data_IF_496737863482
#
_entry.id   IF_496737863482
#
_cell.length_a   1.000
_cell.length_b   1.000
_cell.length_c   1.000
_cell.angle_alpha   90.00
_cell.angle_beta   90.00
_cell.angle_gamma   90.00
#
_symmetry.space_group_name_H-M   'P 1'
#
loop_
_entity.id
_entity.type
_entity.pdbx_description
1 polymer ?
#
# COMPACT_ATOMS: atom_id res chain seq x y z
N UNK A 1 -7.64 -26.74 -7.57
CA UNK A 1 -6.35 -26.58 -7.00
C UNK A 1 -6.52 -26.68 -5.54
N UNK A 2 -6.31 -27.51 -4.90
CA UNK A 2 -6.06 -27.24 -3.42
C UNK A 2 -4.84 -26.80 -3.30
N UNK A 3 -5.04 -25.73 -2.33
CA UNK A 3 -3.47 -25.07 -1.78
C UNK A 3 -3.70 -25.76 0.37
N UNK A 4 -2.88 -26.06 0.57
CA UNK A 4 -2.75 -26.66 2.27
C UNK A 4 -1.40 -25.90 2.81
N UNK A 5 -1.76 -25.16 3.51
CA UNK A 5 -1.07 -24.54 4.40
C UNK A 5 -0.98 -25.07 6.06
N UNK A 6 -0.55 -25.64 6.72
CA UNK A 6 -0.40 -25.90 7.71
C UNK A 6 -0.69 -24.72 9.10
N UNK A 7 0.51 -24.11 9.10
CA UNK A 7 0.67 -22.31 9.75
C UNK A 7 1.63 -21.71 9.70
N UNK A 8 1.75 -20.70 9.28
CA UNK A 8 2.46 -19.10 9.37
C UNK A 8 2.34 -18.37 10.01
N UNK A 9 3.41 -17.32 10.49
CA UNK A 9 3.37 -17.19 11.56
C UNK A 9 4.37 -15.79 11.10
N UNK A 10 4.08 -14.75 10.83
CA UNK A 10 5.42 -13.43 10.24
C UNK A 10 5.34 -12.36 11.63
N UNK A 11 6.52 -12.07 11.82
CA UNK A 11 6.56 -11.24 12.90
C UNK A 11 6.84 -9.98 12.72
N UNK A 12 6.95 -8.81 13.62
CA UNK A 12 6.72 -7.87 13.11
C UNK A 12 8.12 -7.08 12.72
N UNK A 13 8.67 -5.98 12.08
CA UNK A 13 9.94 -5.92 11.37
C UNK A 13 10.52 -7.10 10.83
N UNK A 14 9.88 -7.82 10.70
CA UNK A 14 10.87 -9.18 10.10
C UNK A 14 10.19 -9.04 8.47
N UNK A 15 11.06 -9.45 7.15
CA UNK A 15 11.30 -9.75 5.84
C UNK A 15 10.80 -11.05 5.97
N UNK A 16 9.74 -11.58 5.54
CA UNK A 16 9.23 -13.30 5.27
C UNK A 16 9.21 -13.36 3.71
N UNK A 17 10.28 -14.33 3.54
CA UNK A 17 10.01 -15.27 1.98
C UNK A 17 9.06 -16.16 1.74
N UNK A 18 8.49 -16.36 0.66
CA UNK A 18 7.33 -17.39 0.42
C UNK A 18 8.19 -18.23 -0.71
N UNK A 19 8.61 -19.13 -0.58
CA UNK A 19 9.16 -19.66 -1.70
C UNK A 19 8.02 -21.35 -2.49
N UNK A 20 8.51 -21.66 -3.80
CA UNK A 20 7.58 -22.93 -3.51
C UNK A 20 7.59 -22.66 -5.55
N UNK A 21 6.92 -23.81 -6.30
CA UNK A 21 6.98 -23.91 -7.42
C UNK A 21 5.59 -23.19 -7.83
N UNK A 22 6.15 -22.98 -9.40
CA UNK A 22 5.17 -22.43 -10.21
C UNK A 22 3.38 -23.20 -9.67
N UNK A 23 2.24 -22.17 -9.61
CA UNK A 23 1.34 -23.22 -8.95
C UNK A 23 1.30 -23.57 -7.57
N UNK A 24 1.89 -23.48 -6.78
CA UNK A 24 2.09 -24.09 -5.65
C UNK A 24 1.21 -23.34 -4.55
N UNK A 25 0.64 -22.01 -5.32
CA UNK A 25 -0.49 -21.23 -4.48
C UNK A 25 0.37 -19.92 -3.85
N UNK A 26 1.32 -19.19 -3.69
CA UNK A 26 1.80 -18.23 -3.37
C UNK A 26 0.90 -16.68 -3.41
N UNK A 27 0.59 -16.56 -5.05
CA UNK A 27 0.10 -15.67 -5.01
C UNK A 27 -1.32 -15.64 -4.33
N UNK A 28 -1.62 -16.76 -4.64
CA UNK A 28 -2.88 -16.64 -4.07
C UNK A 28 -2.74 -16.47 -1.95
N UNK A 29 -2.40 -17.22 -1.72
CA UNK A 29 -1.63 -16.92 -0.15
C UNK A 29 -1.54 -15.73 -0.03
N UNK A 30 -0.66 -14.55 -0.67
CA UNK A 30 -0.77 -13.62 -0.61
C UNK A 30 -1.85 -12.57 -0.97
N UNK A 31 -2.76 -12.42 -1.91
CA UNK A 31 -4.18 -12.39 -1.94
C UNK A 31 -5.16 -12.87 -0.71
N UNK A 32 -5.11 -13.79 -0.20
CA UNK A 32 -5.93 -14.48 1.03
C UNK A 32 -5.37 -13.20 2.31
N UNK A 33 -3.72 -13.29 2.37
CA UNK A 33 -3.18 -12.29 3.28
C UNK A 33 -3.59 -10.50 3.10
N UNK A 34 -3.89 -10.23 2.10
CA UNK A 34 -4.09 -8.95 1.22
C UNK A 34 -5.83 -8.59 1.54
N UNK A 35 -6.58 -9.77 2.25
CA UNK A 35 -8.32 -10.11 1.94
C UNK A 35 -8.34 -9.69 0.22
N UNK A 36 -7.56 -9.56 -0.83
CA UNK A 36 -8.25 -9.49 -2.12
C UNK A 36 -7.98 -11.22 -2.34
N UNK A 37 -8.34 -12.12 -1.81
CA UNK A 37 -8.78 -13.13 -2.55
C UNK A 37 -10.15 -13.67 -3.00
N UNK A 38 -10.25 -14.02 -4.32
CA UNK A 38 -11.76 -14.07 -5.00
C UNK A 38 -12.72 -15.11 -3.93
N UNK A 39 -13.94 -14.58 -3.92
CA UNK A 39 -14.91 -14.66 -3.14
C UNK A 39 -15.82 -15.52 -4.15
N UNK A 40 -15.37 -15.99 -5.23
CA UNK A 40 -16.41 -16.53 -6.22
C UNK A 40 -16.89 -18.20 -5.23
N UNK A 41 -18.12 -18.49 -6.20
CA UNK A 41 -18.48 -20.08 -5.62
C UNK A 41 -18.08 -21.12 -5.20
N UNK A 42 -16.68 -21.60 -6.35
CA UNK A 42 -15.85 -22.38 -6.54
C UNK A 42 -14.63 -22.58 -5.29
N UNK A 43 -15.06 -21.43 -4.41
CA UNK A 43 -13.69 -21.13 -3.95
C UNK A 43 -14.06 -21.50 -2.17
N UNK A 44 -13.56 -22.78 -1.20
CA UNK A 44 -13.79 -22.68 0.01
C UNK A 44 -12.56 -22.36 0.79
N UNK A 45 -12.18 -21.30 1.42
CA UNK A 45 -11.34 -21.04 2.57
C UNK A 45 -11.33 -22.10 3.90
N UNK A 46 -10.91 -23.18 4.44
CA UNK A 46 -10.65 -23.49 5.81
C UNK A 46 -9.80 -22.89 6.12
N UNK A 47 -9.78 -22.87 7.75
CA UNK A 47 -9.07 -21.65 8.72
C UNK A 47 -9.23 -20.45 8.73
N UNK A 48 -7.85 -20.07 9.42
CA UNK A 48 -8.88 -18.40 10.03
C UNK A 48 -6.90 -17.59 9.57
N UNK A 49 -7.53 -16.30 9.29
CA UNK A 49 -6.26 -15.01 9.34
C UNK A 49 -6.51 -14.00 10.59
N UNK A 50 -5.24 -13.76 11.26
CA UNK A 50 -5.20 -12.74 12.18
C UNK A 50 -4.04 -12.05 12.37
N UNK A 51 -4.45 -10.39 12.69
CA UNK A 51 -3.61 -9.68 12.46
C UNK A 51 -3.61 -9.09 13.73
N UNK A 52 -2.13 -9.08 14.53
CA UNK A 52 -2.04 -8.86 16.07
C UNK A 52 -3.39 -9.54 17.06
N UNK A 53 -3.99 -10.95 16.19
CA UNK A 53 -5.02 -11.45 17.79
C UNK A 53 -6.43 -11.47 16.82
N UNK A 54 -6.41 -9.94 16.01
CA UNK A 54 -7.65 -9.72 15.51
C UNK A 54 -8.09 -10.17 14.15
N UNK A 55 -9.34 -11.23 14.01
CA UNK A 55 -9.45 -11.88 12.76
C UNK A 55 -9.92 -11.02 11.69
N UNK A 56 -9.61 -11.56 10.26
CA UNK A 56 -9.65 -10.75 9.27
C UNK A 56 -11.30 -10.29 8.64
N UNK A 57 -12.52 -11.20 9.40
CA UNK A 57 -13.17 -10.50 9.38
C UNK A 57 -14.08 -9.65 10.00
N UNK A 58 -13.38 -9.10 10.99
CA UNK A 58 -13.50 -7.91 11.76
C UNK A 58 -12.79 -6.53 11.07
N UNK A 59 -11.77 -7.18 10.54
CA UNK A 59 -11.16 -6.01 10.29
C UNK A 59 -11.15 -5.77 9.04
N UNK A 60 -12.44 -6.28 7.81
CA UNK A 60 -12.07 -5.65 6.24
C UNK A 60 -12.31 -4.93 6.18
N UNK A 61 -12.99 -3.94 6.39
CA UNK A 61 -13.29 -2.80 6.16
C UNK A 61 -12.32 -1.42 6.42
N UNK A 62 -11.47 -2.28 7.01
CA UNK A 62 -10.16 -0.98 7.63
C UNK A 62 -9.03 -1.98 7.33
N UNK A 63 -8.65 -3.54 7.06
CA UNK A 63 -7.70 -3.95 6.30
C UNK A 63 -6.99 -3.19 4.61
N UNK A 64 -7.06 -2.43 4.15
CA UNK A 64 -6.47 -1.26 3.22
C UNK A 64 -6.19 -0.41 3.69
N UNK A 65 -6.23 -0.10 5.13
CA UNK A 65 -5.76 0.95 5.89
C UNK A 65 -4.10 0.27 6.60
N UNK A 66 -4.01 -1.16 6.11
CA UNK A 66 -3.19 -1.87 7.31
C UNK A 66 -1.94 -2.48 6.00
N UNK A 67 -2.55 -2.68 5.13
CA UNK A 67 -2.30 -3.83 4.50
C UNK A 67 -1.99 -3.61 3.06
N UNK A 68 -0.64 -3.63 2.11
CA UNK A 68 -0.90 -3.13 0.71
C UNK A 68 -0.62 -4.78 0.24
N UNK A 69 -1.03 -4.54 -1.38
CA UNK A 69 -0.82 -5.22 -2.16
C UNK A 69 -0.69 -5.23 -3.31
N UNK A 70 0.82 -5.54 -3.46
CA UNK A 70 1.29 -5.38 -4.89
C UNK A 70 1.08 -6.47 -5.67
N UNK A 71 0.05 -6.28 -7.00
CA UNK A 71 0.29 -7.56 -7.37
C UNK A 71 1.12 -8.33 -8.75
N UNK A 72 1.48 -9.11 -9.09
CA UNK A 72 2.72 -9.49 -9.88
C UNK A 72 1.90 -8.68 -11.44
N UNK A 73 1.09 -8.25 -12.14
CA UNK A 73 1.36 -8.06 -13.01
C UNK A 73 0.83 -6.71 -12.79
N UNK A 74 1.45 -5.13 -12.81
CA UNK A 74 1.55 -4.03 -13.04
C UNK A 74 0.02 -4.02 -13.27
N UNK A 75 -0.82 -2.83 -12.99
CA UNK A 75 -2.07 -2.24 -13.30
C UNK A 75 -1.08 -0.38 -13.63
N UNK A 76 -0.82 0.00 -14.48
CA UNK A 76 -0.54 1.30 -14.68
C UNK A 76 -1.57 2.33 -15.79
N UNK A 77 -1.61 3.09 -15.42
CA UNK A 77 -2.24 4.33 -16.70
C UNK A 77 -1.56 4.87 -17.80
N UNK A 78 -1.17 4.27 -18.87
CA UNK A 78 -0.47 4.20 -19.81
C UNK A 78 -0.07 5.89 -20.10
N UNK A 79 -1.28 6.90 -19.55
CA UNK A 79 -1.39 8.11 -20.47
C UNK A 79 -1.07 8.83 -19.13
N UNK A 80 -0.71 8.48 -17.49
CA UNK A 80 -0.41 9.05 -16.71
C UNK A 80 1.38 9.59 -16.81
N UNK A 81 1.73 11.07 -15.93
CA UNK A 81 3.48 11.23 -16.41
C UNK A 81 3.31 10.55 -14.25
N UNK A 82 5.18 10.80 -14.50
CA UNK A 82 5.32 9.82 -13.43
C UNK A 82 4.51 10.77 -12.27
N UNK A 83 4.66 12.21 -12.25
CA UNK A 83 4.38 12.97 -10.98
C UNK A 83 2.97 12.70 -11.29
N UNK A 84 2.03 12.55 -12.22
CA UNK A 84 0.68 12.20 -12.32
C UNK A 84 -0.01 11.57 -11.93
N UNK A 85 0.96 10.26 -11.73
CA UNK A 85 0.59 8.70 -10.79
C UNK A 85 1.01 8.72 -9.79
N UNK A 86 1.80 9.20 -8.98
CA UNK A 86 2.23 9.75 -7.70
C UNK A 86 0.90 10.82 -7.18
N UNK A 87 0.72 12.00 -7.93
CA UNK A 87 -0.44 12.67 -7.40
C UNK A 87 -1.75 12.14 -6.94
N UNK A 88 -2.21 10.86 -8.21
CA UNK A 88 -2.86 9.75 -8.12
C UNK A 88 -2.73 9.21 -7.08
N UNK A 89 -2.20 8.46 -6.55
CA UNK A 89 -1.87 7.70 -5.97
C UNK A 89 -2.05 8.17 -4.65
N UNK A 90 -0.98 9.39 -4.07
CA UNK A 90 -1.69 10.11 -2.99
C UNK A 90 -3.05 10.31 -2.73
N UNK A 91 -3.68 11.02 -3.81
CA UNK A 91 -4.95 11.34 -3.58
C UNK A 91 -5.91 10.08 -3.44
N UNK A 92 -5.66 9.03 -4.16
CA UNK A 92 -6.64 7.72 -3.62
C UNK A 92 -6.48 6.96 -2.16
N UNK A 93 -5.05 7.00 -1.82
CA UNK A 93 -5.15 6.63 -0.18
C UNK A 93 -4.90 7.53 0.86
N UNK A 94 -5.58 8.98 0.91
CA UNK A 94 -6.37 9.57 1.88
C UNK A 94 -5.66 10.76 1.63
N UNK A 95 -5.45 11.17 0.50
CA UNK A 95 -4.40 12.72 0.08
C UNK A 95 -4.80 14.16 1.30
N UNK A 96 -5.51 13.71 2.39
CA UNK A 96 -5.33 14.56 3.00
C UNK A 96 -5.13 14.46 4.50
N UNK A 97 -4.91 15.69 5.36
CA UNK A 97 -4.45 15.44 6.94
C UNK A 97 -6.45 14.96 7.68
N UNK A 98 -6.51 13.79 7.69
CA UNK A 98 -7.41 13.34 8.56
C UNK A 98 -7.79 14.32 9.43
N UNK A 99 -9.09 14.57 9.91
CA UNK A 99 -9.91 15.20 11.19
C UNK A 99 -8.80 14.28 12.66
N UNK A 100 -9.18 13.06 12.58
CA UNK A 100 -8.53 11.89 13.53
C UNK A 100 -7.52 12.03 13.95
N UNK A 101 -6.38 12.26 12.75
CA UNK A 101 -4.62 12.58 13.24
C UNK A 101 -4.35 14.61 13.21
N UNK A 102 -5.40 15.31 12.80
CA UNK A 102 -5.33 16.55 13.22
C UNK A 102 -6.04 16.70 14.56
N UNK A 103 -6.57 16.42 15.17
CA UNK A 103 -7.05 15.87 16.99
C UNK A 103 -6.05 15.40 18.05
N UNK A 104 -4.79 14.37 17.54
CA UNK A 104 -3.69 14.15 17.80
C UNK A 104 -2.76 15.37 18.25
N UNK A 105 -2.62 16.20 17.45
CA UNK A 105 -1.61 17.72 17.63
C UNK A 105 -2.09 18.46 18.36
N UNK A 106 -2.08 18.37 19.76
CA UNK A 106 -2.96 18.97 21.04
C UNK A 106 -2.45 19.07 21.89
N UNK A 107 -1.10 18.32 22.03
CA UNK A 107 -0.15 18.12 23.65
C UNK A 107 0.50 19.13 23.73
N UNK A 108 0.86 20.15 22.92
CA UNK A 108 1.76 21.39 23.13
C UNK A 108 1.09 22.60 23.64
N UNK A 109 1.85 23.70 23.58
CA UNK A 109 1.15 24.95 23.56
C UNK A 109 0.41 25.53 22.24
N UNK A 110 -0.93 26.51 22.02
CA UNK A 110 -1.37 26.78 21.08
C UNK A 110 -0.59 27.03 19.76
N UNK A 111 0.81 27.94 20.09
CA UNK A 111 1.27 28.27 19.15
C UNK A 111 2.01 27.18 18.17
N UNK A 112 2.68 26.25 19.20
CA UNK A 112 3.22 24.79 18.97
C UNK A 112 2.23 24.07 17.99
N UNK A 113 1.17 23.61 18.63
CA UNK A 113 -0.14 22.77 18.01
C UNK A 113 -0.96 23.38 16.65
N UNK A 114 -0.29 25.07 16.77
CA UNK A 114 -0.91 25.59 15.16
C UNK A 114 0.12 25.40 14.24
N UNK A 115 1.62 25.59 14.66
CA UNK A 115 2.69 24.87 13.66
C UNK A 115 2.62 23.76 13.21
N UNK A 116 2.56 22.59 14.35
CA UNK A 116 2.08 21.14 14.06
C UNK A 116 1.25 21.03 13.06
N UNK A 117 -0.21 21.64 12.98
CA UNK A 117 -0.97 21.31 12.27
C UNK A 117 -0.67 21.61 10.41
N UNK A 118 -0.08 22.83 10.37
CA UNK A 118 0.27 23.35 9.47
C UNK A 118 1.02 22.97 8.94
N UNK A 119 2.67 22.16 9.56
CA UNK A 119 3.02 21.36 9.10
C UNK A 119 2.83 20.30 8.67
N UNK A 120 2.11 19.31 9.04
CA UNK A 120 1.23 17.72 9.18
C UNK A 120 0.16 18.08 7.67
N UNK A 121 -0.17 19.53 7.22
CA UNK A 121 -1.02 20.06 6.02
C UNK A 121 -0.39 20.19 4.71
N UNK A 122 1.03 20.97 5.18
CA UNK A 122 2.07 20.93 3.92
C UNK A 122 2.38 19.80 3.48
N UNK A 123 2.96 19.25 4.94
CA UNK A 123 3.56 17.66 4.42
C UNK A 123 2.23 16.44 3.53
N UNK A 124 1.34 16.56 3.37
CA UNK A 124 0.11 16.22 2.96
C UNK A 124 0.34 16.50 1.41
N UNK A 125 -0.04 17.98 1.38
CA UNK A 125 -0.29 18.77 0.25
C UNK A 125 1.29 18.50 -0.92
N UNK A 126 1.90 18.22 -0.43
CA UNK A 126 3.40 18.28 -1.30
C UNK A 126 3.99 17.04 -1.21
N UNK A 127 3.36 16.45 -0.45
CA UNK A 127 3.87 14.67 -0.52
C UNK A 127 4.32 14.24 -2.09
N UNK A 128 3.31 14.27 -2.89
CA UNK A 128 4.02 13.80 -4.15
C UNK A 128 5.55 14.23 -4.33
N UNK A 129 5.58 15.63 -4.34
CA UNK A 129 7.11 16.21 -4.90
C UNK A 129 7.80 15.79 -3.89
N UNK A 130 7.83 15.45 -2.29
CA UNK A 130 8.63 15.19 -1.89
C UNK A 130 9.10 13.00 -1.70
N UNK A 131 8.03 12.83 -2.23
CA UNK A 131 8.36 11.22 -2.98
C UNK A 131 9.52 11.21 -3.86
N UNK A 132 9.17 12.23 -5.27
CA UNK A 132 9.48 12.52 -6.10
C UNK A 132 10.79 13.21 -6.35
N UNK A 133 11.60 13.42 -5.02
CA UNK A 133 13.11 14.06 -4.65
C UNK A 133 13.27 12.76 -3.74
N UNK A 134 12.88 12.33 -2.98
CA UNK A 134 13.41 11.39 -2.16
C UNK A 134 13.59 9.84 -3.04
N UNK A 135 12.97 9.30 -4.27
CA UNK A 135 13.26 8.38 -5.11
C UNK A 135 14.21 8.77 -6.31
N UNK A 136 14.35 9.99 -6.22
CA UNK A 136 15.37 10.69 -7.76
C UNK A 136 14.61 10.89 -8.65
N UNK A 137 13.50 11.45 -8.90
CA UNK A 137 12.71 10.96 -9.95
C UNK A 137 12.68 12.19 -10.94
N UNK A 138 13.46 13.14 -10.43
CA UNK A 138 12.94 14.75 -10.77
C UNK A 138 13.20 15.23 -12.44
N UNK A 139 14.46 14.17 -12.95
CA UNK A 139 14.01 13.99 -14.08
C UNK A 139 13.75 13.50 -15.15
N UNK A 140 12.29 12.54 -14.60
CA UNK A 140 11.56 11.62 -15.42
C UNK A 140 10.34 11.89 -14.78
N UNK A 141 9.86 12.95 -14.47
CA UNK A 141 8.32 13.23 -14.17
C UNK A 141 7.75 13.62 -15.25
N UNK A 142 7.75 14.35 -15.96
CA UNK A 142 7.56 14.76 -17.65
C UNK A 142 7.08 13.72 -18.50
N UNK A 143 7.91 12.28 -18.23
CA UNK A 143 7.95 11.41 -18.79
C UNK A 143 6.62 10.53 -18.36
N UNK A 144 5.39 9.66 -18.91
CA UNK A 144 4.76 8.66 -18.56
C UNK A 144 4.75 7.71 -18.87
N UNK A 145 4.63 6.61 -17.43
CA UNK A 145 5.07 5.36 -17.11
C UNK A 145 5.66 4.40 -18.14
N UNK A 146 4.67 4.33 -19.74
CA UNK A 146 5.44 3.60 -20.48
C UNK A 146 6.66 4.23 -21.03
N UNK A 147 6.92 5.18 -20.86
CA UNK A 147 8.71 5.34 -21.30
C UNK A 147 9.42 5.11 -21.18
N UNK A 148 9.32 5.10 -19.39
CA UNK A 148 10.88 4.43 -18.80
C UNK A 148 10.94 2.67 -18.84
N UNK A 149 9.70 2.18 -19.26
CA UNK A 149 9.93 0.71 -19.71
C UNK A 149 11.08 0.52 -21.10
N UNK A 150 10.89 1.58 -22.08
CA UNK A 150 11.55 1.78 -23.11
C UNK A 150 13.14 1.96 -23.30
N UNK A 151 13.50 2.84 -22.03
CA UNK A 151 14.73 3.12 -21.90
C UNK A 151 15.76 1.69 -22.17
N UNK A 152 16.62 1.37 -23.08
CA UNK A 152 17.34 0.09 -22.93
C UNK A 152 18.47 0.67 -21.91
N UNK A 153 18.81 -0.18 -20.90
CA UNK A 153 19.85 -0.36 -20.04
C UNK A 153 21.07 -0.53 -20.52
N UNK A 154 21.68 0.36 -21.41
CA UNK A 154 23.21 0.86 -21.86
C UNK A 154 24.25 0.06 -21.13
#
# INVERSE_FOLDING_TARGET
>A
MMMALQSLTANLGAITLVLGQPGSGKSSLTKLLSGRFPKDKSVTIQGQVVYNGTPTAELHRRLPQFVAYVPQREKHYPELTVKETLEFAHAACGGELSERDASRLVNGSPEENTGALEAARAMTRHHPDVVIQQLGLENITHYNTCTLRASPAG
#
